data_IF_064036139068
#
_entry.id   IF_064036139068
#
_cell.length_a   1.000
_cell.length_b   1.000
_cell.length_c   1.000
_cell.angle_alpha   90.00
_cell.angle_beta   90.00
_cell.angle_gamma   90.00
#
_symmetry.space_group_name_H-M   'P 1'
#
loop_
_entity.id
_entity.type
_entity.pdbx_description
1 polymer ?
#
# COMPACT_ATOMS: atom_id res chain seq x y z
N UNK A 1 -22.43 -4.67 -5.93
CA UNK A 1 -21.86 -4.38 -4.71
C UNK A 1 -20.79 -5.11 -4.03
N UNK A 2 -21.14 -6.55 -4.86
CA UNK A 2 -19.95 -7.20 -3.73
C UNK A 2 -18.72 -7.17 -4.75
N UNK A 3 -17.20 -7.04 -4.36
CA UNK A 3 -16.14 -6.96 -4.74
C UNK A 3 -15.59 -8.61 -4.62
N UNK A 4 -15.68 -9.48 -4.16
CA UNK A 4 -15.82 -11.13 -4.46
C UNK A 4 -16.35 -12.09 -3.79
N UNK A 5 -16.69 -12.70 -4.02
CA UNK A 5 -17.69 -14.22 -3.50
C UNK A 5 -17.16 -15.61 -2.98
N UNK A 6 -17.29 -16.46 -2.08
CA UNK A 6 -17.12 -17.63 -2.13
C UNK A 6 -19.27 -18.70 -1.52
N UNK A 7 -19.28 -19.63 -2.52
CA UNK A 7 -20.25 -20.03 -2.44
C UNK A 7 -20.09 -21.48 -2.67
N UNK A 8 -19.86 -22.24 -1.70
CA UNK A 8 -19.00 -23.37 -1.58
C UNK A 8 -19.59 -24.51 -0.44
N UNK A 9 -19.17 -25.45 -0.11
CA UNK A 9 -19.32 -26.49 0.86
C UNK A 9 -18.00 -26.78 1.43
N UNK A 10 -16.74 -25.82 1.09
CA UNK A 10 -15.51 -25.33 2.26
C UNK A 10 -15.59 -24.56 3.48
N UNK A 11 -14.75 -24.68 4.40
CA UNK A 11 -15.03 -23.64 5.74
C UNK A 11 -14.54 -22.49 5.25
N UNK A 12 -15.36 -21.79 6.56
CA UNK A 12 -14.97 -20.19 5.96
C UNK A 12 -13.58 -19.89 6.31
N UNK A 13 -13.14 -20.61 6.94
CA UNK A 13 -11.52 -19.96 7.36
C UNK A 13 -10.94 -19.81 6.23
N UNK A 14 -10.77 -21.31 5.36
CA UNK A 14 -10.03 -21.30 3.95
C UNK A 14 -10.54 -20.34 3.10
N UNK A 15 -12.02 -20.38 2.65
CA UNK A 15 -12.91 -19.00 2.04
C UNK A 15 -12.08 -17.68 2.45
N UNK A 16 -11.98 -17.29 3.52
CA UNK A 16 -11.67 -16.26 3.77
C UNK A 16 -9.70 -15.96 3.44
N UNK A 17 -9.10 -16.59 3.45
CA UNK A 17 -7.82 -16.87 2.95
C UNK A 17 -7.71 -16.41 1.85
N UNK A 18 -8.58 -17.34 0.56
CA UNK A 18 -8.40 -16.79 -0.37
C UNK A 18 -9.46 -15.70 -0.95
N UNK A 19 -9.94 -15.00 -0.29
CA UNK A 19 -10.96 -13.56 -0.91
C UNK A 19 -9.76 -12.40 -0.29
N UNK A 20 -8.55 -12.71 0.75
CA UNK A 20 -8.33 -11.81 1.21
C UNK A 20 -7.21 -11.50 0.33
N UNK A 21 -6.72 -12.46 -0.30
CA UNK A 21 -5.59 -13.19 -1.47
C UNK A 21 -5.64 -12.42 -2.57
N UNK A 22 -7.34 -12.80 -2.68
CA UNK A 22 -7.86 -12.27 -4.11
C UNK A 22 -7.94 -10.63 -4.05
N UNK A 23 -7.99 -10.42 -3.09
CA UNK A 23 -8.66 -8.92 -3.15
C UNK A 23 -7.04 -7.81 -2.80
N UNK A 24 -6.10 -8.62 -2.38
CA UNK A 24 -4.91 -8.39 -1.93
C UNK A 24 -5.19 -7.52 -0.47
N UNK A 25 -6.01 -7.62 0.54
CA UNK A 25 -6.31 -7.18 1.86
C UNK A 25 -5.93 -8.21 2.91
N UNK A 26 -5.11 -7.53 4.01
CA UNK A 26 -4.59 -8.27 5.11
C UNK A 26 -5.92 -8.93 5.52
N UNK A 27 -6.03 -9.67 6.62
CA UNK A 27 -6.67 -10.36 7.40
C UNK A 27 -7.02 -9.60 8.62
N UNK A 28 -6.39 -8.73 9.29
CA UNK A 28 -6.59 -7.78 10.35
C UNK A 28 -7.83 -6.92 9.73
N UNK A 29 -7.68 -6.62 8.23
CA UNK A 29 -8.54 -5.92 8.06
C UNK A 29 -9.92 -6.30 7.45
N UNK A 30 -10.39 -7.66 8.28
CA UNK A 30 -11.21 -8.26 7.62
C UNK A 30 -12.43 -8.55 8.77
N UNK A 31 -13.34 -8.50 8.46
CA UNK A 31 -14.64 -8.39 10.08
C UNK A 31 -15.04 -9.80 9.36
N UNK A 32 -15.25 -10.71 10.38
CA UNK A 32 -16.45 -11.82 9.81
C UNK A 32 -17.60 -11.96 10.47
N UNK A 33 -18.54 -11.81 9.89
CA UNK A 33 -20.04 -11.87 10.34
C UNK A 33 -20.88 -13.16 9.72
N UNK A 34 -21.21 -13.99 10.94
CA UNK A 34 -21.95 -15.20 10.38
C UNK A 34 -22.78 -15.58 11.82
N UNK A 35 -24.06 -15.81 11.69
CA UNK A 35 -25.09 -16.74 12.50
C UNK A 35 -24.74 -17.72 13.31
N UNK A 36 -24.14 -18.52 12.23
CA UNK A 36 -23.58 -20.16 12.90
C UNK A 36 -22.57 -19.49 13.89
N UNK A 37 -22.73 -19.97 15.52
CA UNK A 37 -21.54 -19.63 16.41
C UNK A 37 -20.43 -21.00 16.39
N UNK A 38 -20.46 -22.22 15.43
CA UNK A 38 -19.75 -22.86 14.95
C UNK A 38 -18.64 -22.41 14.19
N UNK A 39 -19.42 -21.47 13.15
CA UNK A 39 -18.55 -21.23 12.49
C UNK A 39 -17.25 -20.14 12.78
N UNK A 40 -18.14 -19.12 13.63
CA UNK A 40 -17.50 -18.23 14.11
C UNK A 40 -16.72 -18.68 15.09
N UNK A 41 -16.86 -19.98 15.45
CA UNK A 41 -15.56 -20.56 16.29
C UNK A 41 -14.31 -20.59 15.94
N UNK A 42 -14.72 -21.06 14.84
CA UNK A 42 -14.06 -22.14 13.32
C UNK A 42 -12.59 -21.05 12.65
N UNK A 43 -12.94 -19.98 12.66
CA UNK A 43 -12.75 -18.60 12.12
C UNK A 43 -11.81 -17.87 13.29
N UNK A 44 -12.39 -17.82 14.28
CA UNK A 44 -11.70 -17.42 15.45
C UNK A 44 -10.00 -17.49 15.91
N UNK A 45 -10.53 -19.26 16.40
CA UNK A 45 -9.26 -20.21 16.18
C UNK A 45 -8.27 -20.41 15.25
N UNK A 46 -8.74 -20.50 13.75
CA UNK A 46 -7.94 -20.59 13.06
C UNK A 46 -6.92 -19.14 12.25
N UNK A 47 -7.96 -18.27 12.35
CA UNK A 47 -7.83 -16.74 11.44
C UNK A 47 -7.60 -15.95 12.84
N UNK A 48 -6.77 -15.88 13.81
CA UNK A 48 -6.84 -15.25 15.02
C UNK A 48 -6.62 -13.37 14.76
N UNK A 49 -6.72 -13.05 13.90
CA UNK A 49 -6.28 -11.69 13.21
C UNK A 49 -7.80 -11.27 12.18
N UNK A 50 -8.26 -11.90 12.01
CA UNK A 50 -9.64 -11.77 11.79
C UNK A 50 -10.68 -11.65 12.92
N UNK A 51 -11.31 -10.06 12.68
CA UNK A 51 -12.02 -9.61 14.02
C UNK A 51 -13.62 -10.28 13.52
N UNK A 52 -14.29 -11.31 14.93
CA UNK A 52 -15.51 -12.12 14.56
C UNK A 52 -16.40 -11.40 15.64
N UNK A 53 -17.48 -10.01 15.31
CA UNK A 53 -18.05 -9.75 16.36
C UNK A 53 -18.86 -10.74 17.10
N UNK A 54 -19.53 -10.35 18.06
CA UNK A 54 -20.78 -11.29 18.69
C UNK A 54 -21.84 -11.39 17.58
N UNK A 55 -22.83 -12.84 17.43
CA UNK A 55 -24.15 -11.98 16.32
C UNK A 55 -25.07 -11.93 17.09
N UNK A 56 -26.00 -11.15 17.36
CA UNK A 56 -27.40 -11.11 17.69
C UNK A 56 -28.39 -11.81 18.12
N UNK A 57 -28.92 -12.58 19.20
CA UNK A 57 -29.91 -13.93 19.48
C UNK A 57 -30.87 -13.69 18.31
N UNK A 58 -31.09 -12.13 18.61
CA UNK A 58 -32.66 -11.69 18.14
C UNK A 58 -32.38 -10.88 16.70
N UNK A 59 -33.59 -11.57 15.57
CA UNK A 59 -33.67 -10.95 14.44
C UNK A 59 -33.55 -9.40 14.39
N UNK A 60 -34.44 -9.29 15.45
CA UNK A 60 -34.86 -7.59 15.77
C UNK A 60 -33.45 -6.54 16.15
N UNK A 61 -32.49 -7.12 16.82
CA UNK A 61 -31.51 -6.28 16.78
C UNK A 61 -29.96 -6.31 16.03
N UNK A 62 -30.57 -6.95 14.41
CA UNK A 62 -30.01 -6.58 13.27
C UNK A 62 -29.73 -5.50 12.96
N UNK A 63 -30.74 -4.38 12.69
CA UNK A 63 -30.26 -3.36 11.92
C UNK A 63 -28.98 -2.19 13.31
N UNK A 64 -29.10 -2.33 14.76
CA UNK A 64 -28.38 -1.36 15.67
C UNK A 64 -26.96 -2.63 15.60
N UNK A 65 -27.04 -3.50 15.65
CA UNK A 65 -25.69 -4.53 15.48
C UNK A 65 -25.19 -4.25 13.82
N UNK A 66 -25.58 -3.61 12.97
CA UNK A 66 -25.16 -3.64 11.29
C UNK A 66 -24.41 -2.00 11.88
N UNK A 67 -25.24 -1.13 12.26
CA UNK A 67 -24.47 -0.05 12.65
C UNK A 67 -23.42 0.28 13.75
N UNK A 68 -23.86 -0.21 14.77
CA UNK A 68 -23.12 -0.66 15.62
C UNK A 68 -21.09 -0.82 14.83
N UNK A 69 -21.51 -2.27 14.25
CA UNK A 69 -20.46 -2.76 13.41
C UNK A 69 -19.52 -1.57 12.44
N UNK A 70 -20.24 -0.80 11.51
CA UNK A 70 -20.22 0.63 10.97
C UNK A 70 -19.55 1.34 11.48
N UNK A 71 -19.91 1.78 13.13
CA UNK A 71 -19.32 2.56 13.62
C UNK A 71 -18.04 2.56 14.53
N UNK A 72 -17.47 0.82 14.64
CA UNK A 72 -16.05 0.43 15.42
C UNK A 72 -15.16 0.31 14.22
N UNK A 73 -15.47 -0.46 13.18
CA UNK A 73 -14.22 -1.24 12.24
C UNK A 73 -14.55 -0.05 11.15
N UNK A 74 -15.66 0.42 10.53
CA UNK A 74 -15.70 1.14 8.88
C UNK A 74 -15.81 2.60 9.36
N UNK A 75 -15.74 3.40 10.31
CA UNK A 75 -15.78 4.88 10.49
C UNK A 75 -14.80 5.38 9.62
N UNK A 76 -15.36 6.47 8.50
CA UNK A 76 -14.92 7.12 7.60
C UNK A 76 -15.09 8.69 7.88
N UNK A 77 -14.19 9.68 8.20
CA UNK A 77 -14.47 11.14 8.54
C UNK A 77 -14.20 11.92 7.58
N UNK A 78 -13.38 10.91 6.34
CA UNK A 78 -13.25 11.86 4.98
C UNK A 78 -13.37 10.60 3.91
N UNK A 79 -14.05 10.93 2.78
CA UNK A 79 -14.19 10.05 1.74
C UNK A 79 -13.18 10.54 0.73
N UNK A 80 -12.45 10.01 0.02
CA UNK A 80 -12.01 10.15 -1.14
C UNK A 80 -12.34 9.83 -2.49
N UNK A 81 -12.29 10.17 -3.54
CA UNK A 81 -12.69 9.89 -4.89
C UNK A 81 -12.12 8.12 -5.16
N UNK A 82 -11.06 8.06 -4.70
CA UNK A 82 -10.09 6.89 -4.45
C UNK A 82 -11.32 5.49 -3.38
N UNK A 83 -11.23 6.13 -2.47
CA UNK A 83 -12.13 5.16 -1.41
C UNK A 83 -14.07 5.45 -2.23
N UNK A 84 -14.42 5.72 -2.96
CA UNK A 84 -15.72 5.55 -3.80
C UNK A 84 -15.70 4.38 -4.77
N UNK A 85 -14.25 4.78 -5.18
CA UNK A 85 -13.97 3.71 -6.48
C UNK A 85 -13.27 1.91 -6.11
N UNK A 86 -13.53 1.72 -4.86
CA UNK A 86 -12.72 0.89 -4.59
C UNK A 86 -12.95 -0.61 -4.44
N UNK A 87 -14.41 -0.68 -5.13
CA UNK A 87 -15.26 -1.69 -5.46
C UNK A 87 -14.66 -2.32 -6.82
N UNK A 88 -14.41 -1.17 -7.79
CA UNK A 88 -14.21 -1.49 -9.22
C UNK A 88 -12.70 -1.81 -8.95
N UNK A 89 -11.76 -1.09 -8.32
CA UNK A 89 -10.16 -1.70 -7.81
C UNK A 89 -10.53 -3.02 -7.81
N UNK A 90 -10.46 -3.33 -6.81
CA UNK A 90 -11.39 -5.09 -6.01
C UNK A 90 -11.37 -5.71 -7.22
N UNK A 91 -12.13 -5.57 -8.22
CA UNK A 91 -12.54 -6.08 -9.18
C UNK A 91 -11.31 -6.38 -10.27
N UNK A 92 -10.87 -5.13 -10.53
CA UNK A 92 -9.57 -5.00 -10.81
C UNK A 92 -8.49 -5.90 -11.12
N UNK A 93 -8.29 -6.07 -9.65
CA UNK A 93 -7.45 -6.69 -9.05
C UNK A 93 -7.18 -8.09 -9.20
N UNK A 94 -8.78 -8.97 -9.35
CA UNK A 94 -9.11 -10.03 -9.29
C UNK A 94 -8.92 -10.41 -10.89
N UNK A 95 -9.59 -9.86 -11.71
CA UNK A 95 -9.02 -9.92 -12.92
C UNK A 95 -7.48 -10.00 -13.42
N UNK A 96 -6.67 -9.58 -12.79
CA UNK A 96 -4.92 -9.09 -13.11
C UNK A 96 -4.77 -10.55 -12.43
N UNK A 97 -4.87 -10.99 -11.27
CA UNK A 97 -4.78 -12.43 -10.36
C UNK A 97 -4.94 -13.39 -11.75
N UNK A 98 -6.26 -13.37 -12.51
CA UNK A 98 -6.49 -14.41 -13.24
C UNK A 98 -5.64 -14.54 -14.34
N UNK A 99 -5.48 -12.89 -15.04
CA UNK A 99 -4.60 -12.78 -16.16
C UNK A 99 -3.08 -13.59 -15.64
N UNK A 100 -2.47 -13.15 -14.51
CA UNK A 100 -1.21 -13.64 -14.05
C UNK A 100 -0.92 -14.83 -13.93
N UNK A 101 -2.21 -15.72 -14.05
CA UNK A 101 -2.21 -17.51 -14.41
C UNK A 101 -1.97 -17.52 -15.76
N UNK A 102 -1.77 -16.96 -16.28
CA UNK A 102 -1.36 -17.29 -17.98
C UNK A 102 -0.53 -17.20 -18.35
N UNK A 103 0.52 -16.64 -17.77
CA UNK A 103 1.91 -16.03 -18.40
C UNK A 103 2.80 -17.14 -17.84
N UNK A 104 4.01 -18.13 -17.81
CA UNK A 104 4.83 -18.47 -16.60
C UNK A 104 6.07 -17.34 -16.12
N UNK A 105 6.45 -16.30 -17.52
CA UNK A 105 7.26 -15.53 -17.24
C UNK A 105 6.48 -14.19 -16.51
N UNK A 106 7.47 -13.84 -15.49
CA UNK A 106 6.65 -12.24 -14.94
C UNK A 106 7.12 -11.65 -15.58
N UNK A 107 7.87 -10.92 -16.02
CA UNK A 107 8.25 -9.59 -16.90
C UNK A 107 7.13 -9.50 -18.63
N UNK A 108 6.78 -10.88 -18.99
CA UNK A 108 6.02 -11.20 -20.22
C UNK A 108 4.69 -10.35 -19.42
N UNK A 109 4.18 -11.27 -18.29
CA UNK A 109 3.15 -10.54 -17.20
C UNK A 109 2.78 -9.42 -17.24
N UNK A 110 3.95 -8.36 -16.69
CA UNK A 110 4.02 -7.15 -16.46
C UNK A 110 4.01 -6.20 -17.99
N UNK A 111 4.56 -6.76 -18.54
CA UNK A 111 4.73 -6.03 -19.89
C UNK A 111 3.19 -6.22 -20.71
N UNK A 112 2.10 -7.19 -20.50
CA UNK A 112 0.75 -7.71 -20.68
C UNK A 112 -0.13 -6.62 -20.52
N UNK A 113 0.35 -5.99 -19.08
CA UNK A 113 -0.49 -4.97 -18.12
C UNK A 113 -0.46 -3.37 -18.73
N UNK A 114 0.56 -2.95 -19.26
CA UNK A 114 0.57 -2.04 -20.10
C UNK A 114 0.77 -1.13 -18.77
N UNK A 115 1.59 -0.84 -18.06
CA UNK A 115 1.49 -0.03 -16.64
C UNK A 115 2.02 1.37 -16.99
N UNK A 116 1.52 2.13 -16.52
CA UNK A 116 1.30 4.13 -16.97
C UNK A 116 1.45 4.48 -15.31
N UNK A 117 2.23 5.04 -15.34
CA UNK A 117 2.51 5.66 -13.46
C UNK A 117 3.04 6.81 -14.13
N UNK A 118 2.50 8.18 -13.18
CA UNK A 118 2.70 9.34 -12.96
C UNK A 118 2.97 9.89 -11.75
N UNK A 119 4.24 10.31 -11.65
CA UNK A 119 4.94 10.90 -10.60
C UNK A 119 4.51 12.24 -10.49
N UNK A 120 3.64 12.77 -8.93
CA UNK A 120 3.58 14.17 -9.26
C UNK A 120 3.86 14.59 -7.90
N UNK A 121 4.01 16.04 -7.93
CA UNK A 121 4.42 17.12 -6.83
C UNK A 121 3.39 17.04 -6.00
N UNK A 122 3.36 17.04 -4.71
CA UNK A 122 2.07 17.60 -3.66
C UNK A 122 1.63 18.79 -4.03
N UNK A 123 0.34 19.33 -3.94
CA UNK A 123 -0.09 20.18 -4.37
C UNK A 123 -1.96 20.12 -3.33
N UNK A 124 -2.35 21.43 -3.56
CA UNK A 124 -3.39 21.15 -2.83
C UNK A 124 -4.91 20.43 -3.24
N UNK A 125 -4.84 19.43 -4.21
CA UNK A 125 -5.54 18.53 -4.81
C UNK A 125 -4.93 17.32 -4.52
N UNK A 126 -3.96 16.95 -3.86
CA UNK A 126 -3.38 15.53 -3.83
C UNK A 126 -2.82 15.47 -2.18
N UNK A 127 -3.22 16.63 -1.29
CA UNK A 127 -2.29 16.70 -0.01
C UNK A 127 -3.00 15.63 0.85
N UNK A 128 -4.73 15.69 0.88
CA UNK A 128 -5.44 14.74 1.73
C UNK A 128 -5.31 13.35 1.31
N UNK A 129 -4.97 12.99 -0.10
CA UNK A 129 -4.92 11.64 -0.38
C UNK A 129 -3.41 10.91 0.00
N UNK A 130 -2.21 11.88 -0.02
CA UNK A 130 -1.18 11.44 0.87
C UNK A 130 -1.24 11.59 1.79
N UNK A 131 -1.79 12.22 3.08
CA UNK A 131 -2.07 12.30 4.31
C UNK A 131 -2.78 10.95 5.02
N UNK A 132 -3.73 10.65 4.13
CA UNK A 132 -4.80 9.35 4.23
C UNK A 132 -3.61 8.11 4.33
N UNK A 133 -3.13 7.93 3.41
CA UNK A 133 -2.05 7.09 2.83
C UNK A 133 -1.07 6.76 4.01
N UNK A 134 -0.35 7.64 4.75
CA UNK A 134 0.50 8.06 5.26
C UNK A 134 -0.45 7.34 6.77
N UNK A 135 -1.66 7.46 7.11
CA UNK A 135 -2.38 7.13 7.84
C UNK A 135 -3.18 5.68 7.79
N UNK A 136 -3.15 4.92 6.54
CA UNK A 136 -3.85 3.89 6.44
C UNK A 136 -3.11 2.84 5.86
N UNK A 137 -1.72 2.93 5.54
CA UNK A 137 -0.48 1.85 4.65
C UNK A 137 0.17 1.52 5.97
N UNK A 138 0.46 0.23 5.87
CA UNK A 138 1.05 -0.45 7.09
C UNK A 138 2.12 -1.10 6.24
N UNK A 139 1.73 -2.15 5.69
CA UNK A 139 1.92 -3.66 4.82
C UNK A 139 3.38 -3.00 3.84
N UNK A 140 2.87 -1.64 3.10
CA UNK A 140 4.14 -1.29 1.98
C UNK A 140 4.75 0.40 2.75
N UNK A 141 4.92 0.26 4.18
CA UNK A 141 5.53 1.95 4.38
C UNK A 141 7.04 1.31 5.30
N UNK A 142 7.87 2.62 4.79
CA UNK A 142 9.36 1.69 5.35
C UNK A 142 9.43 2.06 7.01
N UNK A 143 8.94 3.37 7.40
CA UNK A 143 9.03 4.18 8.20
C UNK A 143 7.73 4.26 9.47
N UNK A 144 6.87 3.71 9.03
CA UNK A 144 5.13 4.02 9.20
C UNK A 144 5.05 5.44 9.98
N UNK A 145 5.77 6.21 9.95
CA UNK A 145 5.27 7.55 10.44
C UNK A 145 4.00 8.62 9.57
N UNK A 146 3.21 8.56 10.61
CA UNK A 146 1.65 9.16 10.58
C UNK A 146 1.90 11.20 10.36
N UNK A 147 1.30 11.45 9.39
CA UNK A 147 0.75 12.91 9.17
C UNK A 147 -0.15 13.03 8.40
N UNK A 148 -0.46 14.37 9.34
CA UNK A 148 -1.69 15.18 8.89
C UNK A 148 -1.57 16.12 7.10
N UNK A 149 -2.85 16.84 7.14
CA UNK A 149 -2.72 17.64 6.03
C UNK A 149 -1.66 18.72 6.51
N UNK A 150 -2.26 19.34 7.44
CA UNK A 150 -1.39 20.15 8.02
C UNK A 150 0.01 20.26 8.24
N UNK A 151 0.80 18.52 8.84
CA UNK A 151 1.86 18.56 9.00
C UNK A 151 2.52 18.73 7.34
N UNK A 152 2.18 18.26 6.14
CA UNK A 152 2.70 17.76 5.03
C UNK A 152 2.82 19.09 4.65
N UNK A 153 1.95 20.16 4.67
CA UNK A 153 1.91 21.33 4.15
C UNK A 153 2.93 21.98 4.80
N UNK A 154 3.07 21.79 5.94
CA UNK A 154 4.69 22.40 6.82
C UNK A 154 5.93 22.31 6.59
N UNK A 155 5.98 20.53 6.14
CA UNK A 155 6.62 19.82 5.68
C UNK A 155 7.35 20.55 4.32
N UNK A 156 6.25 20.95 3.40
CA UNK A 156 6.42 21.42 1.72
C UNK A 156 6.47 22.97 2.21
N UNK A 157 6.60 23.55 2.99
CA UNK A 157 6.79 25.30 2.90
C UNK A 157 8.46 25.15 3.92
N UNK A 158 8.46 23.95 4.36
CA UNK A 158 9.81 24.22 4.84
C UNK A 158 11.14 23.72 4.09
N UNK A 159 10.23 23.12 2.76
CA UNK A 159 11.69 22.80 2.00
C UNK A 159 11.82 21.28 1.27
N UNK A 160 10.78 20.57 1.89
CA UNK A 160 10.85 18.91 1.61
C UNK A 160 10.30 19.09 0.35
N UNK A 161 10.48 18.24 -0.01
CA UNK A 161 10.06 17.25 -1.30
C UNK A 161 9.24 16.10 -1.54
N UNK A 162 7.41 16.32 -1.53
CA UNK A 162 6.55 15.13 -1.58
C UNK A 162 5.69 15.08 -3.21
N UNK A 163 6.52 13.69 -3.29
CA UNK A 163 5.94 13.07 -4.28
C UNK A 163 4.46 12.11 -4.35
N UNK A 164 3.69 12.19 -5.11
CA UNK A 164 2.75 10.95 -5.05
C UNK A 164 2.60 10.09 -6.43
N UNK A 165 2.84 9.10 -6.44
CA UNK A 165 2.59 7.94 -7.41
C UNK A 165 0.94 8.21 -7.63
N UNK A 166 0.47 7.61 -9.20
CA UNK A 166 -0.83 7.46 -9.56
C UNK A 166 -0.21 6.64 -10.43
N UNK A 167 -0.99 5.40 -10.28
CA UNK A 167 -0.81 4.03 -11.18
C UNK A 167 -2.38 3.85 -12.06
N UNK A 168 -2.10 3.50 -13.32
CA UNK A 168 -2.97 3.25 -14.02
C UNK A 168 -2.55 1.76 -15.34
N UNK A 169 -3.45 0.82 -15.06
CA UNK A 169 -2.65 -0.52 -16.02
C UNK A 169 -4.21 -0.55 -17.21
N UNK A 170 -4.39 -1.85 -17.68
CA UNK A 170 -5.69 -2.30 -19.03
C UNK A 170 -6.59 -2.48 -18.35
N UNK A 171 -6.17 -2.77 -17.28
CA UNK A 171 -7.67 -3.63 -15.99
C UNK A 171 -8.73 -2.38 -15.18
N UNK A 172 -7.48 -0.81 -15.06
CA UNK A 172 -8.34 0.17 -14.40
C UNK A 172 -7.23 1.17 -13.75
N UNK A 173 -7.93 2.19 -13.08
CA UNK A 173 -6.71 3.18 -12.69
C UNK A 173 -6.74 2.99 -11.24
N UNK A 174 -5.91 2.76 -10.28
CA UNK A 174 -5.64 2.44 -9.23
C UNK A 174 -5.47 3.82 -8.39
N UNK A 175 -6.02 5.51 -9.14
CA UNK A 175 -5.51 6.22 -8.67
C UNK A 175 -4.40 7.19 -7.76
N UNK A 176 -4.03 7.55 -7.09
CA UNK A 176 -3.01 7.39 -5.97
C UNK A 176 -2.87 6.70 -5.39
N UNK A 177 -1.58 6.09 -5.52
CA UNK A 177 -1.05 5.03 -5.33
C UNK A 177 0.30 4.81 -3.88
N UNK A 178 1.28 5.49 -4.34
CA UNK A 178 2.24 5.76 -3.52
C UNK A 178 2.65 7.17 -3.01
N UNK A 179 3.50 6.99 -1.96
CA UNK A 179 4.13 8.25 -1.80
C UNK A 179 4.97 8.37 -1.18
N UNK A 180 6.30 9.78 -1.18
CA UNK A 180 7.70 9.90 -1.28
C UNK A 180 7.43 11.15 -0.53
N UNK A 181 7.90 10.69 0.53
CA UNK A 181 8.34 12.45 1.13
C UNK A 181 9.96 12.36 2.09
N UNK A 182 10.89 13.47 1.30
CA UNK A 182 12.19 13.75 0.79
C UNK A 182 12.34 15.10 1.67
N UNK A 183 12.80 14.50 3.17
CA UNK A 183 13.67 15.80 4.22
C UNK A 183 14.94 16.04 3.26
N UNK A 184 15.02 18.02 3.25
CA UNK A 184 16.41 18.31 2.98
C UNK A 184 17.46 17.65 4.13
N UNK A 185 18.56 17.63 3.74
CA UNK A 185 19.92 17.27 4.61
C UNK A 185 21.00 17.88 4.05
N UNK A 186 22.27 17.61 4.95
CA UNK A 186 23.26 18.40 4.15
C UNK A 186 23.75 17.61 3.09
N UNK A 187 23.99 18.26 2.32
CA UNK A 187 24.01 17.86 0.84
C UNK A 187 23.58 16.64 0.15
N UNK A 188 22.38 16.46 0.49
CA UNK A 188 21.29 15.20 -0.52
C UNK A 188 19.71 15.63 0.22
N UNK A 189 18.77 14.80 0.32
CA UNK A 189 17.93 14.38 0.95
C UNK A 189 17.90 12.74 1.52
N UNK A 190 17.03 13.22 2.46
CA UNK A 190 16.82 11.60 3.79
C UNK A 190 14.90 11.17 3.11
N UNK A 191 14.95 10.08 2.47
CA UNK A 191 13.87 9.33 2.22
C UNK A 191 13.04 8.98 3.82
N UNK A 192 12.47 10.23 4.29
CA UNK A 192 11.74 10.21 5.76
C UNK A 192 10.15 9.03 5.73
N UNK A 193 9.69 9.13 4.54
CA UNK A 193 8.86 7.98 4.30
C UNK A 193 8.93 7.48 2.94
N UNK A 194 8.40 6.50 2.52
CA UNK A 194 8.28 5.95 1.48
C UNK A 194 7.30 4.93 1.63
N UNK A 195 6.14 4.52 0.63
CA UNK A 195 4.82 3.91 1.03
C UNK A 195 4.11 3.64 -0.45
N UNK A 196 3.63 2.51 -0.30
CA UNK A 196 2.57 2.04 -1.27
C UNK A 196 1.33 1.00 -0.65
N UNK A 197 0.15 1.26 -1.49
CA UNK A 197 -0.48 0.67 -1.75
C UNK A 197 -0.59 -0.52 -1.66
N UNK A 198 -1.32 -1.52 -1.14
CA UNK A 198 -0.92 -2.63 -1.14
C UNK A 198 -1.98 -3.25 -2.89
N UNK A 199 -2.47 -2.26 -3.09
CA UNK A 199 -3.12 -2.58 -4.16
C UNK A 199 -2.68 -2.91 -5.75
N UNK A 200 -1.24 -2.13 -5.65
CA UNK A 200 -0.22 -2.21 -6.10
C UNK A 200 0.86 -3.44 -6.17
N UNK A 201 1.04 -3.89 -4.90
CA UNK A 201 2.19 -4.45 -4.27
C UNK A 201 2.21 -5.87 -5.54
N UNK A 202 3.72 -6.07 -5.45
CA UNK A 202 3.93 -7.78 -6.57
C UNK A 202 3.36 -7.19 -8.14
N UNK A 203 4.04 -6.51 -8.05
CA UNK A 203 4.06 -5.83 -9.80
C UNK A 203 5.19 -5.00 -9.95
N UNK A 204 6.66 -4.95 -9.21
CA UNK A 204 7.62 -4.13 -9.01
C UNK A 204 7.35 -2.61 -8.97
N UNK A 205 6.02 -2.06 -8.85
CA UNK A 205 6.52 -0.87 -9.36
C UNK A 205 7.26 0.10 -7.95
N UNK A 206 7.20 -0.60 -6.77
CA UNK A 206 7.98 0.03 -5.87
C UNK A 206 9.13 0.31 -5.88
N UNK A 207 9.89 -0.65 -7.08
CA UNK A 207 11.12 -0.48 -7.37
C UNK A 207 11.57 0.74 -8.64
N UNK A 208 10.48 0.55 -9.46
CA UNK A 208 10.46 1.36 -10.56
C UNK A 208 9.78 2.82 -9.98
N UNK A 209 9.11 2.99 -8.94
CA UNK A 209 9.00 4.39 -8.31
C UNK A 209 9.77 5.06 -7.60
N UNK A 210 10.69 4.24 -6.85
CA UNK A 210 12.05 4.70 -6.00
C UNK A 210 13.10 5.06 -7.41
N UNK A 211 13.38 4.16 -8.30
CA UNK A 211 13.94 4.27 -9.57
C UNK A 211 13.53 5.99 -10.17
N UNK A 212 12.64 6.23 -9.97
CA UNK A 212 12.12 7.32 -10.93
C UNK A 212 12.20 8.63 -10.03
N UNK A 213 12.02 8.39 -8.69
CA UNK A 213 12.83 9.20 -7.64
C UNK A 213 14.44 9.70 -7.75
N UNK A 214 14.46 8.73 -7.51
CA UNK A 214 16.45 9.19 -7.53
C UNK A 214 17.29 9.63 -8.98
N UNK A 215 16.28 8.78 -10.42
CA UNK A 215 17.22 9.62 -11.53
C UNK A 215 15.90 11.07 -11.34
N UNK A 216 15.11 11.53 -10.97
CA UNK A 216 14.81 12.88 -10.79
C UNK A 216 15.53 13.76 -9.96
N UNK A 217 16.48 13.00 -8.69
CA UNK A 217 17.08 14.12 -7.60
C UNK A 217 18.65 13.99 -8.07
N UNK A 218 19.10 12.41 -9.17
CA UNK A 218 20.07 12.96 -9.78
C UNK A 218 20.14 13.87 -10.72
N UNK A 219 19.21 14.38 -11.89
CA UNK A 219 18.75 15.74 -12.18
C UNK A 219 18.87 16.71 -11.69
N UNK A 220 18.84 16.81 -10.53
CA UNK A 220 18.93 18.10 -9.71
C UNK A 220 20.58 18.27 -9.35
N UNK A 221 21.30 17.24 -9.48
CA UNK A 221 22.41 17.18 -8.80
C UNK A 221 22.52 17.00 -7.53
N UNK A 222 21.75 16.33 -6.88
CA UNK A 222 21.64 15.61 -5.60
C UNK A 222 22.87 14.55 -5.54
N UNK A 223 23.97 14.68 -4.68
CA UNK A 223 25.08 13.62 -4.46
C UNK A 223 24.51 12.49 -3.49
N UNK A 224 23.88 12.58 -2.55
CA UNK A 224 23.38 11.92 -1.04
C UNK A 224 22.08 11.77 -0.94
N UNK A 225 21.59 10.42 -1.15
CA UNK A 225 20.18 10.19 -0.50
C UNK A 225 20.30 8.86 0.85
N UNK A 226 19.84 9.30 1.87
CA UNK A 226 19.58 8.36 3.31
C UNK A 226 18.57 8.34 3.27
N UNK A 227 18.49 6.92 4.07
CA UNK A 227 17.20 5.98 4.31
C UNK A 227 16.97 5.59 5.68
N UNK A 228 15.78 5.11 6.03
CA UNK A 228 15.57 4.04 7.09
C UNK A 228 14.37 3.31 6.81
N UNK A 229 14.65 2.38 7.68
CA UNK A 229 13.53 1.48 7.91
C UNK A 229 13.46 0.87 9.20
N UNK A 230 12.05 1.11 9.69
CA UNK A 230 11.52 1.49 10.92
C UNK A 230 10.79 -0.24 10.98
N UNK A 231 10.85 -1.58 11.98
CA UNK A 231 10.26 -2.60 11.60
C UNK A 231 9.39 -2.50 12.33
N UNK A 232 8.00 -2.87 11.92
CA UNK A 232 7.24 -3.04 12.44
C UNK A 232 6.67 -5.23 11.97
N UNK A 233 5.32 -5.49 13.19
CA UNK A 233 4.39 -6.71 12.43
C UNK A 233 4.29 -6.94 11.48
N UNK A 234 3.38 -5.36 10.56
CA UNK A 234 3.23 -5.41 9.17
C UNK A 234 3.82 -5.13 8.13
N UNK A 235 5.17 -4.58 8.58
CA UNK A 235 5.96 -4.09 7.48
C UNK A 235 7.31 -5.09 7.06
N UNK A 236 7.11 -6.15 7.88
CA UNK A 236 8.90 -7.35 7.42
C UNK A 236 9.20 -7.58 6.28
N UNK A 237 7.87 -7.89 5.41
CA UNK A 237 8.24 -8.44 4.10
C UNK A 237 9.13 -7.36 3.52
N UNK A 238 9.15 -5.99 3.63
CA UNK A 238 9.90 -4.89 3.21
C UNK A 238 11.23 -4.68 3.50
N UNK A 239 11.73 -5.21 4.56
CA UNK A 239 13.15 -5.14 5.46
C UNK A 239 14.14 -5.21 4.42
N UNK A 240 14.29 -5.00 3.30
CA UNK A 240 15.40 -5.63 2.06
C UNK A 240 15.12 -4.59 1.51
N UNK A 241 14.22 -3.80 1.20
CA UNK A 241 13.70 -3.09 -0.07
C UNK A 241 14.89 -1.99 -0.31
N UNK A 242 15.76 -1.29 0.72
CA UNK A 242 16.62 -0.36 0.34
C UNK A 242 18.02 -1.37 -0.17
N UNK A 243 18.01 -2.58 0.55
CA UNK A 243 19.60 -3.31 0.15
C UNK A 243 19.03 -3.46 -1.52
N UNK A 244 18.26 -4.37 -1.84
CA UNK A 244 17.61 -4.47 -3.15
C UNK A 244 17.54 -3.72 -4.61
N UNK A 245 17.94 -2.08 -4.01
CA UNK A 245 17.65 -0.77 -4.50
C UNK A 245 18.82 -0.49 -3.89
N UNK A 246 19.81 -0.99 -4.09
CA UNK A 246 21.71 -0.60 -4.39
C UNK A 246 21.66 0.26 -2.91
N UNK A 247 21.13 0.12 -2.23
CA UNK A 247 21.27 1.33 -0.75
C UNK A 247 22.31 0.43 0.24
N UNK A 248 23.58 1.13 0.71
CA UNK A 248 24.72 0.77 1.00
C UNK A 248 24.43 1.14 2.75
N UNK A 249 24.13 -0.13 3.62
CA UNK A 249 23.51 -0.30 5.25
C UNK A 249 24.73 0.25 6.22
N UNK A 250 24.37 1.30 7.01
CA UNK A 250 25.10 2.07 7.58
C UNK A 250 25.40 1.48 8.81
N UNK A 251 24.11 1.04 9.20
CA UNK A 251 23.89 0.32 10.65
C UNK A 251 22.53 -0.17 11.12
N UNK A 252 22.37 -0.36 12.47
CA UNK A 252 21.08 -0.79 12.88
C UNK A 252 20.85 -0.42 14.53
N UNK A 253 19.46 -0.31 14.68
CA UNK A 253 19.14 0.07 16.58
C UNK A 253 18.94 -1.47 16.78
N UNK A 254 19.24 -1.36 18.39
CA UNK A 254 18.26 -1.78 19.15
C UNK A 254 17.07 -2.76 18.38
N UNK A 255 16.30 -1.46 18.17
CA UNK A 255 15.30 -1.91 18.00
C UNK A 255 14.98 -2.96 16.85
N UNK A 256 15.63 -3.40 15.77
CA UNK A 256 16.08 -3.32 14.46
C UNK A 256 15.96 -2.43 13.41
N UNK A 257 16.11 -1.13 14.13
CA UNK A 257 15.55 0.02 13.10
C UNK A 257 17.35 -0.27 11.92
N UNK A 258 17.25 -0.11 10.73
CA UNK A 258 18.39 0.38 9.55
C UNK A 258 18.04 1.52 9.01
N UNK A 259 19.23 2.03 9.20
CA UNK A 259 19.99 3.32 8.09
C UNK A 259 21.02 2.86 7.32
N UNK A 260 20.61 3.80 6.31
CA UNK A 260 21.09 3.59 4.77
C UNK A 260 21.36 4.69 4.19
N UNK A 261 22.58 4.59 3.25
CA UNK A 261 22.96 5.69 2.19
C UNK A 261 23.05 5.35 0.95
N UNK A 262 22.66 5.97 0.19
CA UNK A 262 22.92 5.87 -1.59
C UNK A 262 23.57 7.46 -2.18
N UNK A 263 25.10 7.10 -1.98
CA UNK A 263 25.93 7.84 -3.44
C UNK A 263 25.68 8.30 -4.60
N UNK A 264 25.19 8.83 -5.14
CA UNK A 264 24.20 8.81 -6.72
C UNK A 264 25.41 8.82 -7.70
N UNK A 265 25.02 7.79 -8.46
CA UNK A 265 26.32 7.55 -9.36
C UNK A 265 25.40 7.42 -10.41
N UNK A 266 25.33 6.72 -11.77
CA UNK A 266 24.77 6.54 -13.05
C UNK A 266 23.66 6.60 -12.95
N UNK A 267 22.75 7.13 -14.25
CA UNK A 267 21.18 6.74 -14.21
C UNK A 267 20.91 5.31 -13.73
N UNK A 268 19.52 5.38 -13.01
CA UNK A 268 19.02 3.58 -12.69
C UNK A 268 18.26 3.57 -13.83
N UNK A 269 18.63 1.94 -14.85
CA UNK A 269 17.55 1.87 -15.99
C UNK A 269 16.41 1.47 -14.80
N UNK A 270 15.47 1.90 -15.64
CA UNK A 270 13.65 1.62 -15.72
C UNK A 270 13.44 0.34 -16.50
N UNK A 271 13.13 -0.38 -15.80
CA UNK A 271 12.35 -1.74 -17.44
C UNK A 271 11.48 -0.72 -18.45
N UNK A 272 11.86 -0.98 -19.82
CA UNK A 272 10.91 -0.24 -20.53
C UNK A 272 9.46 -0.54 -20.65
N UNK A 273 8.57 -1.31 -20.04
CA UNK A 273 7.45 -1.88 -19.78
C UNK A 273 6.72 -1.07 -18.57
N UNK A 274 7.48 -0.12 -17.98
CA UNK A 274 6.31 1.07 -16.97
C UNK A 274 6.87 1.73 -17.79
N UNK A 275 5.78 2.78 -18.29
CA UNK A 275 5.68 4.56 -18.48
C UNK A 275 5.36 5.12 -17.95
N UNK A 276 6.59 6.03 -17.56
CA UNK A 276 6.92 7.10 -16.46
C UNK A 276 6.92 8.36 -17.05
N UNK A 277 5.85 9.56 -16.55
CA UNK A 277 5.66 10.27 -16.04
C UNK A 277 5.86 11.64 -15.48
N UNK A 278 6.34 12.41 -15.21
CA UNK A 278 6.78 13.35 -14.49
C UNK A 278 6.04 14.86 -14.52
#
# INVERSE_FOLDING_TARGET
HFSAWRINWRNKADNIRELSEELNIGLDSLVFVDDNPTERELVRQMLPMVEVPEFPKQPYMLPDFLISLSDRYFRVYSVTEEDRRKTEQYKANASRTQERKKFVDFDQYLQSLEIEMRIEPMSSFNVSRIAQMTQKTNQFNLTTRRYSEMDLMGFFSGGWLIYCLSVKDRFGDNGITGAVLLRPIDGGYEIDSFLLSCRILGKRIEEAFLSGILNMLRNSSVKLVKASYVPTSKNMQVSGFYEQADFILDGHDKDGSKFYHLEMGAEIKIPSYYKITY
#
